data_IF_919940325954
#
_entry.id   IF_919940325954
#
_cell.length_a   1.000
_cell.length_b   1.000
_cell.length_c   1.000
_cell.angle_alpha   90.00
_cell.angle_beta   90.00
_cell.angle_gamma   90.00
#
_symmetry.space_group_name_H-M   'P 1'
#
loop_
_entity.id
_entity.type
_entity.pdbx_description
1 polymer ?
#
# COMPACT_ATOMS: atom_id res chain seq x y z
N UNK A 1 -28.33 14.39 10.59
CA UNK A 1 -27.22 14.08 9.32
C UNK A 1 -26.28 15.55 9.89
N UNK A 2 -24.81 15.09 9.20
CA UNK A 2 -23.89 16.76 9.45
C UNK A 2 -24.23 17.21 8.69
N UNK A 3 -24.35 18.90 9.31
CA UNK A 3 -24.27 19.59 8.12
C UNK A 3 -22.96 20.11 7.36
N UNK A 4 -21.72 20.12 8.27
CA UNK A 4 -20.67 20.16 8.46
C UNK A 4 -19.24 18.80 8.54
N UNK A 5 -18.72 18.44 7.28
CA UNK A 5 -17.85 17.45 7.55
C UNK A 5 -16.50 18.15 7.37
N UNK A 6 -15.39 17.72 8.37
CA UNK A 6 -13.80 18.06 8.61
C UNK A 6 -13.17 17.08 8.15
N UNK A 7 -12.20 17.46 7.30
CA UNK A 7 -11.59 16.05 6.38
C UNK A 7 -10.08 16.35 7.11
N UNK A 8 -9.48 15.64 8.01
CA UNK A 8 -7.96 15.67 8.07
C UNK A 8 -7.04 15.05 7.23
N UNK A 9 -6.46 15.88 6.51
CA UNK A 9 -5.15 15.49 5.72
C UNK A 9 -3.86 16.17 5.60
N UNK A 10 -3.10 15.15 5.16
CA UNK A 10 -1.44 15.71 5.17
C UNK A 10 -1.58 16.82 3.89
N UNK A 11 -0.40 17.89 4.37
CA UNK A 11 -0.18 19.11 3.18
C UNK A 11 0.32 19.02 2.17
N UNK A 12 0.98 17.42 1.93
CA UNK A 12 1.39 17.51 0.49
C UNK A 12 0.41 17.64 -0.70
N UNK A 13 0.46 18.08 -1.51
CA UNK A 13 -0.33 18.04 -3.12
C UNK A 13 -1.15 17.02 -3.43
N UNK A 14 -0.45 16.09 -3.32
CA UNK A 14 -0.99 14.45 -3.58
C UNK A 14 -1.47 14.23 -2.39
N UNK A 15 -1.16 14.35 -0.90
CA UNK A 15 -2.68 14.28 -0.10
C UNK A 15 -3.68 15.30 -0.15
N UNK A 16 -3.39 16.60 -0.60
CA UNK A 16 -4.91 17.23 -0.64
C UNK A 16 -5.62 17.02 -1.69
N UNK A 17 -4.71 16.56 -3.30
CA UNK A 17 -5.79 15.88 -4.40
C UNK A 17 -6.77 14.61 -4.33
N UNK A 18 -5.90 13.45 -3.15
CA UNK A 18 -6.75 12.71 -2.38
C UNK A 18 -8.05 13.01 -1.67
N UNK A 19 -8.03 13.85 -0.63
CA UNK A 19 -8.67 14.69 -0.36
C UNK A 19 -9.90 14.93 -0.93
N UNK A 20 -9.46 16.09 -1.90
CA UNK A 20 -10.51 16.73 -2.97
C UNK A 20 -11.47 15.35 -4.00
N UNK A 21 -10.41 14.29 -3.89
CA UNK A 21 -11.23 12.88 -4.34
C UNK A 21 -12.60 12.62 -3.76
N UNK A 22 -11.74 12.51 -1.88
CA UNK A 22 -13.10 11.86 -1.28
C UNK A 22 -14.12 13.09 -1.25
N UNK A 23 -13.69 14.33 -1.00
CA UNK A 23 -14.74 15.41 -0.70
C UNK A 23 -15.71 15.76 -2.19
N UNK A 24 -15.62 15.06 -3.27
CA UNK A 24 -16.27 15.37 -4.03
C UNK A 24 -17.52 14.11 -4.27
N UNK A 25 -16.66 12.63 -4.05
CA UNK A 25 -17.91 12.50 -3.92
C UNK A 25 -18.65 11.97 -2.89
N UNK A 26 -18.31 12.67 -1.70
CA UNK A 26 -19.16 12.94 -0.60
C UNK A 26 -20.12 14.06 -1.03
N UNK A 27 -19.83 15.01 -1.75
CA UNK A 27 -20.43 15.86 -1.80
C UNK A 27 -21.38 15.91 -3.42
N UNK A 28 -21.22 14.82 -4.17
CA UNK A 28 -21.73 14.11 -5.24
C UNK A 28 -23.22 13.22 -4.66
N UNK A 29 -22.99 12.71 -3.54
CA UNK A 29 -23.63 11.92 -2.75
C UNK A 29 -24.67 12.89 -2.09
N UNK A 30 -24.26 14.13 -1.51
CA UNK A 30 -24.69 14.61 -0.55
C UNK A 30 -24.31 16.14 -0.81
N UNK A 31 -24.84 16.73 -1.70
CA UNK A 31 -25.06 18.05 -2.70
C UNK A 31 -25.06 19.22 -1.01
N UNK A 32 -26.00 18.85 -0.34
CA UNK A 32 -25.88 19.62 1.36
C UNK A 32 -25.52 19.72 2.06
N UNK A 33 -24.10 18.71 1.98
CA UNK A 33 -23.29 18.53 3.16
C UNK A 33 -21.72 19.48 2.81
N UNK A 34 -21.51 20.41 3.51
CA UNK A 34 -19.89 21.10 3.23
C UNK A 34 -19.19 20.61 3.91
N UNK A 35 -17.89 20.55 3.13
CA UNK A 35 -16.72 20.02 3.18
C UNK A 35 -15.66 20.88 3.73
N UNK A 36 -15.02 20.83 5.18
CA UNK A 36 -13.76 21.60 5.21
C UNK A 36 -12.72 20.80 5.57
N UNK A 37 -11.53 21.33 5.06
CA UNK A 37 -10.43 20.39 5.01
C UNK A 37 -9.53 20.89 5.73
N UNK A 38 -8.89 20.31 6.20
CA UNK A 38 -8.22 20.62 8.17
C UNK A 38 -6.23 19.90 7.69
N UNK A 39 -5.78 20.92 7.49
CA UNK A 39 -4.35 20.50 6.65
C UNK A 39 -3.46 19.94 8.19
N UNK A 40 -3.12 19.16 8.54
CA UNK A 40 -2.09 18.67 9.76
C UNK A 40 -0.36 18.25 9.24
N UNK A 41 0.37 18.65 10.40
CA UNK A 41 1.49 18.56 10.00
C UNK A 41 1.98 17.09 10.33
N UNK A 42 2.47 16.34 9.89
CA UNK A 42 2.94 15.23 10.30
C UNK A 42 4.30 14.60 10.63
N UNK A 43 4.73 14.63 11.55
CA UNK A 43 6.53 13.85 11.57
C UNK A 43 7.21 13.09 10.36
N UNK A 44 6.26 12.57 9.57
CA UNK A 44 6.93 11.54 8.46
C UNK A 44 7.43 12.90 7.47
N UNK A 45 6.46 14.02 7.45
CA UNK A 45 6.86 14.95 6.65
C UNK A 45 8.45 15.77 6.75
N UNK A 46 7.93 16.31 8.07
CA UNK A 46 9.70 17.13 8.53
C UNK A 46 11.03 16.05 8.70
N UNK A 47 10.88 15.05 8.47
CA UNK A 47 12.11 13.98 9.24
C UNK A 47 12.29 13.64 7.29
N UNK A 48 13.29 13.79 6.68
CA UNK A 48 14.02 13.75 5.18
C UNK A 48 14.82 12.94 5.13
N UNK A 49 15.64 12.89 6.35
CA UNK A 49 17.10 12.53 6.20
C UNK A 49 17.67 11.06 6.63
N UNK A 50 16.45 10.15 7.44
CA UNK A 50 16.47 9.19 7.84
C UNK A 50 15.42 8.15 7.24
N UNK A 51 16.14 6.89 7.58
CA UNK A 51 14.81 5.72 6.52
C UNK A 51 13.90 5.73 7.65
N UNK A 52 12.56 5.42 7.25
CA UNK A 52 11.46 4.86 7.82
C UNK A 52 11.55 3.59 9.13
N UNK A 53 12.10 2.88 8.53
CA UNK A 53 12.64 1.86 9.17
C UNK A 53 13.32 2.27 11.17
N UNK A 54 13.68 3.59 10.58
CA UNK A 54 14.95 3.55 12.17
C UNK A 54 13.78 4.69 12.94
N UNK A 55 12.06 4.69 12.78
CA UNK A 55 11.25 5.04 13.56
C UNK A 55 10.77 3.90 14.14
N UNK A 56 10.64 2.89 14.27
CA UNK A 56 9.98 1.91 14.42
C UNK A 56 8.52 1.70 13.92
N UNK A 57 8.36 1.68 12.72
CA UNK A 57 7.72 1.74 11.24
C UNK A 57 6.32 2.14 11.79
N UNK A 58 5.70 2.31 13.28
CA UNK A 58 4.12 2.88 13.32
C UNK A 58 3.78 4.22 13.76
N UNK A 59 2.71 4.48 12.28
CA UNK A 59 2.36 5.52 12.50
C UNK A 59 3.00 7.08 11.92
N UNK A 60 4.31 7.19 11.24
CA UNK A 60 5.09 7.77 11.00
C UNK A 60 3.89 8.64 10.37
N UNK A 61 3.19 8.56 9.65
CA UNK A 61 2.23 9.75 8.81
C UNK A 61 0.52 10.04 9.09
N UNK A 62 0.23 8.69 9.93
CA UNK A 62 -1.01 8.38 10.73
C UNK A 62 -1.59 9.37 12.16
N UNK A 63 -0.38 8.51 12.83
CA UNK A 63 -0.47 9.18 14.56
C UNK A 63 -1.37 10.73 14.53
N UNK A 64 -0.84 11.42 13.91
CA UNK A 64 -1.37 13.31 14.21
C UNK A 64 -2.58 13.42 14.10
N UNK A 65 -2.92 12.57 12.73
CA UNK A 65 -4.01 12.28 12.05
C UNK A 65 -5.39 11.97 12.87
N UNK A 66 -4.94 10.66 13.16
CA UNK A 66 -5.53 10.01 14.52
C UNK A 66 -5.83 10.48 15.86
N UNK A 67 -4.96 11.21 16.14
CA UNK A 67 -4.95 12.45 17.71
C UNK A 67 -6.35 13.28 17.21
N UNK A 68 -6.08 13.77 15.80
CA UNK A 68 -7.41 14.90 15.73
C UNK A 68 -8.64 13.93 15.66
N UNK A 69 -8.78 12.78 14.99
CA UNK A 69 -9.57 11.75 14.79
C UNK A 69 -10.34 11.54 16.23
N UNK A 70 -9.70 11.35 16.73
CA UNK A 70 -9.98 10.79 18.49
C UNK A 70 -10.43 11.89 19.55
N UNK A 71 -10.10 13.24 18.94
CA UNK A 71 -10.00 14.71 19.79
C UNK A 71 -11.65 15.10 19.11
N UNK A 72 -11.99 14.41 18.02
CA UNK A 72 -12.85 15.20 17.05
C UNK A 72 -12.95 16.59 16.60
N UNK A 73 -11.87 17.00 16.54
CA UNK A 73 -11.55 17.82 15.53
C UNK A 73 -11.59 17.77 14.22
N UNK A 74 -11.16 16.46 13.66
CA UNK A 74 -11.60 15.93 12.30
C UNK A 74 -12.85 14.88 12.34
N UNK A 75 -13.62 14.59 11.54
CA UNK A 75 -14.49 13.82 11.63
C UNK A 75 -13.79 12.62 10.56
N UNK A 76 -13.23 12.78 9.89
CA UNK A 76 -12.44 11.64 8.89
C UNK A 76 -10.88 12.12 8.10
N UNK A 77 -10.28 10.86 8.20
CA UNK A 77 -9.06 11.46 7.58
C UNK A 77 -8.63 10.72 6.24
N UNK A 78 -8.32 11.11 5.24
CA UNK A 78 -7.83 10.28 4.16
C UNK A 78 -6.25 10.06 4.24
N UNK A 79 -6.20 8.63 3.30
CA UNK A 79 -4.80 7.78 3.17
C UNK A 79 -4.70 7.28 1.90
N UNK A 80 -3.36 7.14 1.64
CA UNK A 80 -3.42 5.73 0.79
C UNK A 80 -3.40 4.70 1.68
N UNK A 81 -4.00 3.72 1.12
CA UNK A 81 -4.10 2.52 2.46
C UNK A 81 -2.99 1.58 2.47
N UNK A 82 -2.07 1.68 1.27
CA UNK A 82 -0.66 1.27 1.77
C UNK A 82 0.03 1.79 3.11
N UNK A 83 -0.03 2.78 3.19
CA UNK A 83 0.57 3.62 4.31
C UNK A 83 0.01 3.84 6.00
N UNK A 84 -1.40 2.97 5.70
CA UNK A 84 -2.08 2.91 6.72
C UNK A 84 -1.66 1.68 7.92
N UNK A 85 -1.49 1.99 8.80
CA UNK A 85 -0.87 1.09 10.19
C UNK A 85 -1.66 -0.15 10.28
N UNK A 86 -0.78 -1.25 10.17
CA UNK A 86 -1.92 -2.55 10.26
C UNK A 86 -3.02 -2.72 11.65
N UNK A 87 -2.59 -1.99 12.34
CA UNK A 87 -3.28 -2.17 14.00
C UNK A 87 -3.69 -0.55 14.11
N UNK A 88 -5.25 0.04 14.23
CA UNK A 88 -5.74 1.15 14.53
C UNK A 88 -5.37 1.40 16.02
N UNK A 89 -5.36 2.49 16.60
CA UNK A 89 -5.74 2.79 17.71
C UNK A 89 -7.38 2.18 18.12
N UNK A 90 -7.62 2.38 19.47
CA UNK A 90 -9.08 2.18 19.66
C UNK A 90 -9.73 2.76 19.66
N UNK A 91 -11.18 2.87 18.89
CA UNK A 91 -11.95 3.61 18.51
C UNK A 91 -12.10 3.91 17.03
N UNK A 92 -10.81 3.88 16.64
CA UNK A 92 -10.87 3.91 15.24
C UNK A 92 -10.47 2.50 13.93
N UNK A 93 -11.01 2.90 12.41
CA UNK A 93 -10.80 2.53 12.11
C UNK A 93 -11.20 2.64 10.30
N UNK A 94 -11.16 2.20 9.27
CA UNK A 94 -11.64 2.13 7.86
C UNK A 94 -12.97 1.95 8.18
N UNK A 95 -13.15 3.77 7.80
CA UNK A 95 -14.95 3.89 7.35
C UNK A 95 -15.20 3.98 5.89
N UNK A 96 -14.50 3.67 4.89
CA UNK A 96 -14.67 3.78 3.83
C UNK A 96 -13.35 3.53 3.16
N UNK A 97 -13.79 2.23 1.60
CA UNK A 97 -12.36 2.78 1.16
C UNK A 97 -12.83 3.19 -0.45
N UNK A 98 -12.11 3.46 -1.42
CA UNK A 98 -12.48 4.16 -2.69
C UNK A 98 -12.27 2.74 -4.02
N UNK A 99 -12.52 2.92 -5.06
CA UNK A 99 -11.95 2.13 -5.85
C UNK A 99 -10.37 2.43 -6.56
N UNK A 100 -10.28 1.37 -6.35
CA UNK A 100 -8.87 1.03 -7.15
C UNK A 100 -7.80 1.76 -7.93
N UNK A 101 -7.22 2.45 -8.08
CA UNK A 101 -6.19 3.20 -9.50
C UNK A 101 -5.45 2.63 -10.12
N UNK A 102 -4.34 2.38 -10.83
CA UNK A 102 -3.32 1.83 -10.65
C UNK A 102 -2.38 1.40 -9.82
N UNK A 103 -2.37 0.23 -10.16
CA UNK A 103 -1.87 -0.67 -9.28
C UNK A 103 -0.12 -0.95 -9.47
N UNK A 104 0.14 -0.18 -10.45
CA UNK A 104 1.82 -0.60 -10.81
C UNK A 104 2.90 0.59 -10.50
N UNK A 105 3.91 0.16 -9.89
CA UNK A 105 4.93 1.42 -10.02
C UNK A 105 5.09 1.23 -11.45
N UNK A 106 5.99 2.36 -11.42
CA UNK A 106 6.67 3.06 -12.51
C UNK A 106 7.63 3.62 -12.38
N UNK A 107 8.89 3.20 -13.42
CA UNK A 107 10.29 3.78 -13.48
C UNK A 107 10.39 4.80 -14.15
N UNK A 108 10.99 6.01 -13.44
CA UNK A 108 10.99 7.65 -14.14
C UNK A 108 12.44 7.78 -14.39
N UNK A 109 12.75 8.38 -15.70
CA UNK A 109 14.33 8.83 -16.41
C UNK A 109 13.75 10.00 -16.62
N UNK A 110 15.04 10.74 -16.89
CA UNK A 110 15.28 11.95 -18.06
C UNK A 110 15.39 11.33 -19.29
N UNK A 111 16.07 10.61 -19.31
CA UNK A 111 16.82 9.75 -20.52
C UNK A 111 16.03 8.94 -21.18
N UNK A 112 15.07 8.49 -20.77
CA UNK A 112 13.91 7.39 -22.11
C UNK A 112 14.79 5.89 -21.85
N UNK A 113 15.71 5.62 -20.95
CA UNK A 113 15.98 4.40 -21.06
C UNK A 113 15.73 3.54 -19.87
N UNK A 114 14.74 2.74 -20.46
CA UNK A 114 14.24 1.61 -19.08
C UNK A 114 14.96 0.32 -18.65
N UNK A 115 14.35 0.64 -17.35
CA UNK A 115 14.87 -0.06 -16.00
C UNK A 115 15.81 -1.22 -16.28
N UNK A 116 16.01 -2.09 -17.24
CA UNK A 116 17.04 -3.05 -17.77
C UNK A 116 17.54 -2.63 -18.51
N UNK A 117 17.82 -1.49 -19.14
CA UNK A 117 18.71 -0.59 -20.01
C UNK A 117 19.99 -0.06 -19.42
N UNK A 118 19.84 0.39 -17.93
CA UNK A 118 20.31 0.51 -17.04
C UNK A 118 22.00 0.26 -17.14
N UNK A 119 23.01 0.89 -17.57
CA UNK A 119 24.43 0.48 -17.38
C UNK A 119 25.03 -0.08 -15.83
N UNK A 120 25.67 -0.96 -15.62
CA UNK A 120 26.31 -0.86 -14.22
C UNK A 120 26.73 0.29 -13.44
N UNK A 121 26.39 0.12 -12.29
CA UNK A 121 26.52 1.85 -11.44
C UNK A 121 25.36 2.58 -11.63
N UNK A 122 24.44 2.63 -12.31
CA UNK A 122 23.93 3.84 -12.66
C UNK A 122 22.95 3.47 -11.05
N UNK A 123 22.84 4.99 -10.32
CA UNK A 123 21.53 5.00 -9.51
C UNK A 123 20.67 5.18 -9.43
N UNK A 124 19.55 3.90 -9.04
CA UNK A 124 18.20 4.18 -8.77
C UNK A 124 17.55 4.20 -7.38
N UNK A 125 16.50 5.23 -7.31
CA UNK A 125 16.40 5.93 -5.84
C UNK A 125 15.15 5.90 -5.72
N UNK A 126 15.38 5.00 -4.21
CA UNK A 126 14.36 4.16 -3.61
C UNK A 126 14.29 4.01 -2.22
N UNK A 127 13.20 4.35 -1.30
CA UNK A 127 13.83 3.87 0.02
C UNK A 127 12.61 2.74 0.83
N UNK A 128 12.18 1.84 -0.43
CA UNK A 128 11.14 0.73 -0.51
C UNK A 128 11.96 -0.71 -0.47
N UNK A 129 12.39 -1.10 1.52
CA UNK A 129 12.91 -2.74 0.38
C UNK A 129 12.58 -3.60 -0.36
N UNK A 130 11.38 -3.76 -0.65
CA UNK A 130 10.27 -4.12 -1.22
C UNK A 130 10.92 -4.01 -3.30
N UNK A 131 10.82 -2.58 -3.32
CA UNK A 131 11.07 -2.15 -4.81
C UNK A 131 12.54 -2.37 -4.59
N UNK A 132 13.58 -2.24 -3.81
CA UNK A 132 15.01 -2.45 -3.68
C UNK A 132 15.26 -4.30 -4.38
N UNK A 133 15.09 -4.89 -3.77
CA UNK A 133 14.31 -6.59 -3.91
C UNK A 133 13.94 -6.92 -5.71
N UNK A 134 13.52 -6.42 -6.63
CA UNK A 134 12.49 -6.25 -7.28
C UNK A 134 12.85 -5.50 -8.70
N UNK A 135 13.97 -4.03 -8.13
CA UNK A 135 14.85 -3.70 -9.01
C UNK A 135 16.42 -4.43 -9.46
N UNK A 136 16.74 -4.98 -8.23
CA UNK A 136 17.59 -5.64 -8.15
C UNK A 136 17.22 -7.29 -8.99
N UNK A 137 16.57 -7.73 -8.97
CA UNK A 137 15.74 -8.95 -10.24
C UNK A 137 16.01 -8.52 -11.39
N UNK A 138 15.27 -7.09 -11.95
CA UNK A 138 15.37 -6.72 -13.08
C UNK A 138 17.12 -6.63 -13.82
N UNK A 139 17.55 -5.41 -12.79
CA UNK A 139 19.15 -5.37 -12.95
C UNK A 139 20.20 -5.26 -12.10
N UNK A 140 20.47 -6.44 -11.66
CA UNK A 140 21.22 -6.26 -10.48
C UNK A 140 22.69 -5.74 -10.02
N UNK A 141 23.01 -4.75 -11.35
CA UNK A 141 24.00 -3.72 -11.91
C UNK A 141 24.09 -2.49 -11.38
N UNK A 142 22.71 -1.83 -11.31
CA UNK A 142 22.74 -0.50 -10.59
C UNK A 142 22.86 -0.59 -8.72
N UNK A 143 22.54 0.72 -8.69
CA UNK A 143 23.22 1.21 -7.63
C UNK A 143 21.89 1.53 -6.49
N UNK A 144 21.36 0.76 -5.47
CA UNK A 144 20.42 1.56 -4.74
C UNK A 144 20.57 2.77 -3.82
N UNK A 145 20.01 3.81 -3.70
CA UNK A 145 20.16 4.89 -2.91
C UNK A 145 19.06 5.62 -2.46
N UNK A 146 18.77 5.96 -1.12
CA UNK A 146 17.96 6.06 -0.46
C UNK A 146 16.83 7.21 -1.05
N UNK A 147 16.20 7.30 -1.50
CA UNK A 147 14.96 8.67 -1.54
C UNK A 147 14.13 9.13 -0.80
N UNK A 148 14.41 9.97 -0.69
CA UNK A 148 12.79 10.79 0.31
C UNK A 148 12.63 12.04 0.21
N UNK A 149 11.70 12.29 0.37
CA UNK A 149 10.42 13.32 0.19
C UNK A 149 9.33 13.15 -0.68
N UNK A 150 8.44 14.21 -1.25
CA UNK A 150 7.19 14.16 -1.35
C UNK A 150 7.15 13.79 -2.63
N UNK A 151 6.42 13.58 -3.66
CA UNK A 151 6.32 13.46 -5.23
C UNK A 151 7.13 14.42 -5.45
N UNK A 152 6.68 15.88 -5.86
CA UNK A 152 7.49 16.59 -6.63
C UNK A 152 9.03 16.94 -6.34
N UNK A 153 9.27 16.68 -5.15
CA UNK A 153 10.65 16.62 -4.63
C UNK A 153 11.75 15.51 -4.90
N UNK A 154 10.98 14.36 -4.99
CA UNK A 154 11.66 13.16 -5.68
C UNK A 154 11.86 13.49 -6.92
N UNK A 155 11.29 14.10 -7.87
CA UNK A 155 11.17 14.54 -9.43
C UNK A 155 12.26 15.62 -9.66
N UNK A 156 12.04 16.72 -8.41
CA UNK A 156 13.34 17.60 -8.41
C UNK A 156 14.77 16.87 -8.44
N UNK A 157 14.83 15.95 -7.39
CA UNK A 157 16.35 15.36 -7.44
C UNK A 157 16.56 14.51 -8.70
N UNK A 158 15.72 13.78 -9.52
CA UNK A 158 16.13 13.18 -10.25
C UNK A 158 16.54 14.35 -11.58
N UNK A 159 15.49 15.22 -11.66
CA UNK A 159 16.33 16.34 -12.68
C UNK A 159 17.18 16.99 -12.71
N UNK A 160 17.54 17.05 -10.91
CA UNK A 160 19.15 17.44 -10.79
C UNK A 160 20.54 16.51 -10.84
N UNK A 161 19.53 15.70 -11.45
CA UNK A 161 20.87 14.25 -11.86
C UNK A 161 21.22 13.69 -10.74
N UNK A 162 20.76 13.86 -9.37
CA UNK A 162 21.00 12.62 -8.36
C UNK A 162 20.88 11.60 -8.22
N UNK A 163 19.98 10.98 -8.97
CA UNK A 163 19.50 9.45 -9.57
C UNK A 163 19.12 9.36 -11.21
N UNK A 164 19.70 8.25 -11.41
CA UNK A 164 19.65 7.91 -13.41
C UNK A 164 17.79 7.92 -13.24
N UNK A 165 17.66 6.90 -11.88
CA UNK A 165 16.11 6.71 -12.29
C UNK A 165 15.67 6.54 -11.29
N UNK A 166 13.92 6.40 -10.56
CA UNK A 166 13.35 6.44 -9.44
C UNK A 166 12.15 5.99 -9.58
N UNK A 167 11.51 5.09 -8.42
CA UNK A 167 10.32 4.17 -9.01
C UNK A 167 9.43 5.44 -8.10
N UNK A 168 8.07 5.61 -8.75
CA UNK A 168 7.35 6.13 -7.80
C UNK A 168 5.99 5.10 -8.42
N UNK A 169 4.46 5.62 -7.40
CA UNK A 169 3.59 4.33 -7.89
C UNK A 169 2.96 5.29 -8.73
N UNK A 170 2.17 4.41 -10.05
CA UNK A 170 1.89 5.61 -11.26
C UNK A 170 0.34 5.97 -10.85
N UNK A 171 -0.72 5.35 -9.87
CA UNK A 171 -1.31 6.38 -9.14
C UNK A 171 -1.11 7.39 -8.87
N UNK A 172 0.07 7.79 -7.83
CA UNK A 172 0.23 9.00 -7.20
C UNK A 172 0.78 9.55 -8.70
N UNK A 173 1.49 9.13 -9.55
CA UNK A 173 1.40 10.44 -10.84
C UNK A 173 0.58 10.75 -11.49
N UNK A 174 0.19 9.82 -11.89
CA UNK A 174 -1.61 10.09 -12.47
C UNK A 174 -2.41 11.39 -11.68
N UNK A 175 -2.71 10.87 -10.55
CA UNK A 175 -3.70 11.94 -9.15
C UNK A 175 -2.94 13.05 -9.56
N UNK A 176 -1.65 13.47 -9.74
CA UNK A 176 -0.59 14.79 -9.58
C UNK A 176 -1.11 14.98 -11.08
N UNK A 177 -0.98 14.51 -12.35
CA UNK A 177 -1.45 14.87 -13.37
C UNK A 177 0.06 14.97 -14.27
N UNK A 178 1.24 14.29 -13.65
CA UNK A 178 2.43 14.24 -13.78
C UNK A 178 2.61 13.48 -15.21
N UNK A 179 2.32 12.21 -15.52
CA UNK A 179 2.19 11.46 -16.72
C UNK A 179 2.50 11.57 -17.95
N UNK A 180 2.36 12.85 -18.40
CA UNK A 180 3.05 14.32 -19.57
C UNK A 180 3.76 14.70 -18.90
N UNK A 181 4.25 15.14 -18.01
CA UNK A 181 5.54 15.98 -17.65
C UNK A 181 6.48 16.35 -18.67
N UNK A 182 6.54 17.13 -19.39
CA UNK A 182 7.98 17.49 -20.10
C UNK A 182 9.27 17.10 -19.41
N UNK A 183 9.84 16.16 -20.41
CA UNK A 183 11.28 15.83 -19.71
C UNK A 183 11.94 14.78 -19.31
N UNK A 184 10.72 14.02 -19.05
CA UNK A 184 10.35 12.86 -17.98
C UNK A 184 9.91 11.54 -18.79
N UNK A 185 10.28 10.42 -18.76
CA UNK A 185 9.93 9.20 -19.45
C UNK A 185 9.54 8.18 -18.51
N UNK A 186 8.33 7.58 -18.35
CA UNK A 186 7.99 6.61 -17.61
C UNK A 186 7.72 5.13 -18.05
N UNK A 187 8.28 4.55 -17.60
CA UNK A 187 7.88 2.88 -17.62
C UNK A 187 7.16 2.39 -16.50
N UNK A 188 5.75 1.83 -16.87
CA UNK A 188 5.02 1.21 -15.91
C UNK A 188 5.51 -0.08 -16.19
N UNK A 189 5.32 -0.77 -14.67
CA UNK A 189 5.90 -1.91 -14.58
C UNK A 189 5.15 -2.55 -14.61
N UNK A 190 5.26 -4.18 -15.31
CA UNK A 190 4.64 -4.99 -15.04
C UNK A 190 4.00 -5.60 -13.98
N UNK A 191 2.73 -5.76 -13.34
CA UNK A 191 2.69 -5.82 -11.40
C UNK A 191 3.11 -7.38 -11.21
N UNK A 192 2.97 -8.01 -12.51
CA UNK A 192 3.00 -9.86 -12.22
C UNK A 192 4.89 -10.07 -12.20
N UNK A 193 5.54 -9.10 -12.42
CA UNK A 193 7.01 -8.77 -12.59
C UNK A 193 7.73 -8.04 -11.24
N UNK A 194 6.69 -6.59 -11.17
CA UNK A 194 6.71 -5.64 -10.21
C UNK A 194 6.19 -5.95 -9.27
N UNK A 195 5.60 -7.34 -8.41
CA UNK A 195 4.39 -6.59 -7.20
C UNK A 195 4.75 -5.56 -6.62
N UNK A 196 2.86 -4.82 -6.68
CA UNK A 196 3.23 -3.67 -5.59
C UNK A 196 3.07 -3.52 -4.42
N UNK A 197 2.56 -2.67 -3.56
CA UNK A 197 2.32 -2.95 -2.15
C UNK A 197 1.25 -3.43 -2.17
N UNK A 198 1.20 -3.79 -0.81
CA UNK A 198 -0.68 -4.38 -0.38
C UNK A 198 -1.31 -3.00 -0.31
N UNK A 199 -2.73 -3.07 -0.78
CA UNK A 199 -3.03 -1.32 -0.93
C UNK A 199 -3.09 -0.41 -1.89
N UNK A 200 -2.00 -0.54 -2.67
CA UNK A 200 -1.36 0.38 -3.89
C UNK A 200 -2.57 0.58 -4.66
N UNK A 201 -2.57 1.95 -4.63
CA UNK A 201 -3.82 2.35 -5.67
C UNK A 201 -4.72 2.67 -5.00
N UNK A 202 -5.26 2.40 -3.90
CA UNK A 202 -6.30 2.08 -2.97
C UNK A 202 -6.60 3.78 -1.99
N UNK A 203 -7.19 4.31 -1.82
CA UNK A 203 -7.81 5.46 -1.15
C UNK A 203 -8.82 4.52 -0.08
N UNK A 204 -7.97 4.71 1.16
CA UNK A 204 -8.73 4.46 2.00
C UNK A 204 -9.30 5.86 3.10
N UNK A 205 -10.34 6.10 4.29
CA UNK A 205 -11.06 7.22 4.33
C UNK A 205 -11.27 6.29 6.06
N UNK A 206 -10.05 6.79 7.55
CA UNK A 206 -10.49 6.57 8.50
C UNK A 206 -11.19 7.38 8.96
N UNK A 207 -12.10 6.64 10.33
CA UNK A 207 -12.86 7.60 11.11
C UNK A 207 -13.58 6.60 12.23
N UNK A 208 -13.93 7.67 13.00
CA UNK A 208 -14.42 7.12 14.41
C UNK A 208 -15.52 5.61 14.00
N UNK A 209 -15.40 4.18 14.49
CA UNK A 209 -15.93 3.46 14.50
C UNK A 209 -17.45 3.14 15.18
N UNK A 210 -17.17 4.42 16.40
CA UNK A 210 -18.72 4.45 16.84
C UNK A 210 -19.52 5.73 16.45
N UNK A 211 -19.08 6.50 15.63
CA UNK A 211 -19.72 7.31 14.60
C UNK A 211 -20.75 6.95 13.50
N UNK A 212 -22.24 6.79 14.04
CA UNK A 212 -23.12 5.85 13.48
C UNK A 212 -23.45 6.89 11.59
N UNK A 213 -23.18 8.22 12.28
CA UNK A 213 -23.41 9.25 11.18
C UNK A 213 -22.76 9.17 10.13
N UNK A 214 -21.49 9.66 10.72
CA UNK A 214 -20.44 9.25 9.72
C UNK A 214 -20.31 7.98 8.77
N UNK A 215 -21.07 6.87 9.59
CA UNK A 215 -20.83 5.74 8.73
C UNK A 215 -21.95 5.87 7.83
N UNK A 216 -23.03 6.35 7.41
CA UNK A 216 -24.18 6.35 6.65
C UNK A 216 -23.71 7.00 5.36
N UNK A 217 -22.71 8.29 5.65
CA UNK A 217 -22.13 9.07 4.61
C UNK A 217 -21.40 7.98 4.09
N UNK A 218 -20.16 7.86 4.70
CA UNK A 218 -18.93 6.86 4.24
C UNK A 218 -19.24 5.73 3.35
N UNK A 219 -21.00 4.63 3.55
CA UNK A 219 -21.40 4.09 3.19
C UNK A 219 -21.75 4.56 1.70
N UNK A 220 -21.82 5.26 1.51
CA UNK A 220 -22.17 6.45 -0.16
C UNK A 220 -21.25 6.24 -1.16
N UNK A 221 -20.15 6.36 -0.29
CA UNK A 221 -18.83 6.66 -1.15
C UNK A 221 -17.77 5.54 -1.23
N UNK A 222 -18.57 4.16 -0.62
CA UNK A 222 -17.25 3.00 0.15
C UNK A 222 -17.78 2.05 -1.51
N UNK A 223 -16.48 1.37 -1.94
CA UNK A 223 -16.17 0.48 -2.85
C UNK A 223 -16.38 -1.26 -2.14
N UNK A 224 -17.19 -2.10 -1.63
CA UNK A 224 -16.90 -3.41 -1.33
C UNK A 224 -16.04 -4.27 -2.02
N UNK A 225 -15.63 -4.06 -3.36
CA UNK A 225 -14.83 -5.15 -4.30
C UNK A 225 -13.44 -4.07 -3.86
N UNK A 226 -13.30 -2.70 -3.79
CA UNK A 226 -12.05 -2.34 -3.16
C UNK A 226 -11.27 -2.64 -1.36
N UNK A 227 -12.76 -3.24 -1.04
CA UNK A 227 -12.29 -3.55 0.53
C UNK A 227 -11.96 -4.78 0.22
N UNK A 228 -12.66 -5.56 -0.10
CA UNK A 228 -12.48 -7.44 -0.37
C UNK A 228 -10.57 -7.29 -0.93
N UNK A 229 -10.04 -6.50 -1.84
CA UNK A 229 -9.18 -6.49 -2.28
C UNK A 229 -8.03 -5.81 -1.15
N UNK A 230 -8.07 -4.92 -0.26
CA UNK A 230 -7.72 -4.16 0.49
C UNK A 230 -7.39 -5.51 1.74
N UNK A 231 -8.69 -5.93 1.93
CA UNK A 231 -8.36 -6.81 3.31
C UNK A 231 -7.81 -7.75 3.03
N UNK A 232 -7.71 -8.85 1.98
CA UNK A 232 -7.02 -10.05 1.54
C UNK A 232 -5.65 -9.76 1.34
N UNK A 233 -5.62 -8.61 0.41
CA UNK A 233 -3.90 -8.18 1.18
C UNK A 233 -3.10 -7.59 2.36
N UNK A 234 -4.15 -6.81 3.18
CA UNK A 234 -3.61 -6.61 4.63
C UNK A 234 -4.02 -7.80 5.58
N UNK A 235 -4.31 -9.03 4.99
CA UNK A 235 -4.57 -10.29 5.88
C UNK A 235 -2.91 -10.74 5.82
N UNK A 236 -2.70 -11.17 4.47
CA UNK A 236 -1.20 -11.90 3.65
C UNK A 236 -0.15 -10.77 4.85
N UNK A 237 -0.29 -9.71 4.49
CA UNK A 237 0.69 -8.95 5.61
C UNK A 237 0.63 -8.95 6.90
N UNK A 238 -0.24 -8.99 7.67
CA UNK A 238 -0.31 -9.57 8.84
C UNK A 238 0.33 -10.93 9.52
N UNK A 239 -0.20 -11.87 8.67
CA UNK A 239 -0.04 -13.17 9.08
C UNK A 239 1.61 -13.23 8.58
N UNK A 240 2.13 -12.72 7.94
CA UNK A 240 3.68 -12.75 8.08
C UNK A 240 4.51 -11.82 8.77
N UNK A 241 3.72 -11.16 9.42
CA UNK A 241 4.41 -10.05 10.80
C UNK A 241 4.77 -9.29 10.29
N UNK A 242 4.50 -8.84 8.74
CA UNK A 242 5.18 -8.09 8.14
C UNK A 242 4.50 -6.07 8.59
N UNK A 243 5.02 -5.50 8.14
CA UNK A 243 4.69 -3.91 8.26
C UNK A 243 5.05 -3.25 6.52
N UNK A 244 3.89 -2.11 6.95
CA UNK A 244 4.53 -1.25 5.50
C UNK A 244 6.09 -0.82 4.80
N UNK A 245 6.83 -1.35 5.94
CA UNK A 245 8.00 -1.37 5.68
C UNK A 245 8.98 -2.80 5.12
N UNK A 246 7.95 -3.52 5.29
CA UNK A 246 9.02 -5.26 5.21
C UNK A 246 9.06 -5.32 3.73
N UNK A 247 9.87 -6.30 3.60
CA UNK A 247 10.32 -6.83 2.10
C UNK A 247 9.02 -7.14 1.57
N UNK A 248 8.05 -6.90 1.40
CA UNK A 248 6.52 -7.60 1.26
C UNK A 248 5.85 -6.83 -0.12
N UNK A 249 5.22 -7.79 -0.60
CA UNK A 249 4.13 -7.27 -1.87
C UNK A 249 3.17 -7.99 -1.75
N UNK A 250 1.77 -7.84 -2.08
CA UNK A 250 0.40 -8.77 -2.49
C UNK A 250 -0.19 -7.73 -3.35
N UNK A 251 -0.25 -8.70 -4.28
CA UNK A 251 -1.71 -7.97 -5.60
C UNK A 251 -3.08 -9.01 -5.35
N UNK A 252 -4.11 -8.88 -4.62
CA UNK A 252 -5.34 -9.23 -4.89
C UNK A 252 -6.00 -8.71 -6.18
N UNK A 253 -6.87 -9.14 -6.66
CA UNK A 253 -7.37 -8.94 -8.33
C UNK A 253 -8.68 -10.33 -8.40
N UNK A 254 -10.10 -9.54 -8.64
CA UNK A 254 -10.99 -10.31 -8.97
C UNK A 254 -11.44 -9.89 -10.32
N UNK A 255 -11.66 -11.42 -10.88
CA UNK A 255 -11.92 -11.69 -12.41
C UNK A 255 -13.03 -12.80 -12.33
N UNK A 256 -14.29 -12.33 -13.22
CA UNK A 256 -15.39 -12.83 -13.17
C UNK A 256 -15.60 -13.31 -11.99
N UNK A 257 -16.09 -12.77 -10.97
CA UNK A 257 -16.48 -12.87 -9.57
C UNK A 257 -15.09 -13.51 -8.54
N UNK A 258 -14.30 -14.26 -9.51
CA UNK A 258 -13.04 -15.19 -8.87
C UNK A 258 -12.44 -14.22 -8.52
N UNK A 259 -11.60 -14.24 -7.03
CA UNK A 259 -10.24 -13.79 -6.41
C UNK A 259 -9.45 -14.33 -6.25
N UNK A 260 -8.57 -13.72 -6.90
CA UNK A 260 -6.87 -14.53 -6.80
C UNK A 260 -5.89 -13.18 -6.33
N UNK A 261 -4.92 -13.96 -5.37
CA UNK A 261 -3.60 -12.85 -5.23
C UNK A 261 -2.56 -13.56 -5.24
N UNK A 262 -1.94 -12.88 -5.74
CA UNK A 262 0.17 -13.27 -5.93
C UNK A 262 0.16 -12.22 -4.96
N UNK A 263 1.51 -12.68 -4.05
CA UNK A 263 2.10 -12.34 -3.08
C UNK A 263 3.75 -12.61 -2.96
N UNK A 264 4.27 -12.16 -2.39
CA UNK A 264 5.75 -12.16 -2.35
C UNK A 264 6.37 -11.23 -0.87
N UNK A 265 7.25 -12.44 -0.18
CA UNK A 265 7.67 -12.01 1.17
C UNK A 265 9.18 -12.16 1.37
N UNK A 266 9.85 -11.87 2.04
CA UNK A 266 11.18 -12.45 2.15
C UNK A 266 11.55 -13.05 3.64
N UNK A 267 11.73 -13.81 4.28
CA UNK A 267 12.14 -14.39 5.05
C UNK A 267 13.70 -14.77 5.37
N UNK A 268 13.61 -14.52 6.05
CA UNK A 268 15.47 -14.30 7.36
C UNK A 268 16.48 -13.61 6.65
N UNK A 269 17.04 -12.15 6.76
CA UNK A 269 17.50 -11.00 6.70
C UNK A 269 18.57 -11.81 6.25
N UNK A 270 19.56 -13.35 6.19
CA UNK A 270 20.85 -13.77 5.82
C UNK A 270 20.42 -14.28 4.22
N UNK A 271 19.43 -14.99 3.98
CA UNK A 271 19.14 -15.45 3.08
C UNK A 271 17.66 -15.35 2.35
N UNK A 272 17.62 -14.33 1.44
CA UNK A 272 16.44 -13.62 0.70
C UNK A 272 16.12 -14.69 0.27
N UNK A 273 15.16 -15.41 1.12
CA UNK A 273 14.28 -16.10 0.02
C UNK A 273 13.10 -15.46 -0.11
N UNK A 274 12.47 -15.23 -1.39
CA UNK A 274 11.35 -14.84 -2.39
C UNK A 274 10.70 -15.89 -2.15
N UNK A 275 8.94 -15.90 -1.60
CA UNK A 275 7.80 -16.61 -1.87
C UNK A 275 7.32 -15.99 -2.88
N UNK A 276 7.22 -16.51 -4.00
CA UNK A 276 5.99 -16.24 -4.73
C UNK A 276 4.37 -17.59 -4.18
N UNK A 277 3.36 -16.68 -4.07
CA UNK A 277 2.18 -17.71 -3.86
C UNK A 277 1.14 -17.15 -4.40
N UNK A 278 0.20 -18.07 -5.52
CA UNK A 278 -1.33 -17.39 -5.98
C UNK A 278 -2.04 -18.35 -4.92
N UNK A 279 -3.26 -17.91 -4.20
CA UNK A 279 -4.65 -18.05 -3.47
C UNK A 279 -5.51 -17.81 -4.37
N UNK A 280 -6.53 -19.20 -4.84
CA UNK A 280 -7.71 -18.85 -4.79
C UNK A 280 -8.29 -18.50 -3.37
N UNK A 281 -9.70 -17.80 -3.78
CA UNK A 281 -10.25 -17.05 -2.42
C UNK A 281 -11.31 -17.47 -2.14
N UNK A 282 -11.73 -18.06 -3.09
CA UNK A 282 -13.37 -18.85 -2.91
C UNK A 282 -13.94 -20.26 -2.62
N UNK A 283 -12.79 -20.95 -2.28
CA UNK A 283 -13.19 -21.85 -1.59
C UNK A 283 -12.89 -21.48 -0.22
N UNK A 284 -13.04 -20.38 0.32
CA UNK A 284 -13.09 -19.79 1.97
C UNK A 284 -14.12 -18.97 2.11
N UNK A 285 -15.05 -18.39 0.85
CA UNK A 285 -16.32 -18.23 1.06
C UNK A 285 -17.53 -19.52 1.09
N UNK A 286 -17.28 -20.66 0.73
CA UNK A 286 -17.85 -21.37 0.72
C UNK A 286 -18.25 -22.21 1.86
N UNK A 287 -17.32 -21.67 2.70
CA UNK A 287 -17.43 -22.53 4.24
C UNK A 287 -18.10 -21.84 5.51
N UNK A 288 -18.62 -20.37 5.26
CA UNK A 288 -19.10 -19.44 6.13
C UNK A 288 -20.58 -18.93 5.52
N UNK A 289 -21.13 -19.69 6.94
CA UNK A 289 -23.04 -18.87 7.34
C UNK A 289 -23.50 -18.27 6.43
N UNK A 290 -24.62 -18.40 6.02
CA UNK A 290 -25.78 -17.94 5.57
C UNK A 290 -26.69 -16.76 6.11
N UNK A 291 -26.06 -16.18 7.27
CA UNK A 291 -26.63 -15.24 8.02
C UNK A 291 -25.40 -14.12 8.18
N UNK A 292 -24.35 -14.01 7.84
CA UNK A 292 -23.66 -12.75 7.80
C UNK A 292 -23.35 -12.12 6.42
N UNK A 293 -23.99 -10.89 6.67
CA UNK A 293 -23.52 -9.90 5.64
C UNK A 293 -22.68 -9.87 4.57
N UNK A 294 -23.16 -9.74 2.99
CA UNK A 294 -22.26 -10.49 1.97
C UNK A 294 -20.66 -10.06 2.11
N UNK A 295 -20.59 -8.86 2.13
CA UNK A 295 -19.60 -8.12 2.05
C UNK A 295 -18.55 -8.14 3.39
N UNK A 296 -18.57 -8.34 4.27
CA UNK A 296 -17.57 -8.43 5.57
C UNK A 296 -17.55 -10.38 5.45
N UNK A 297 -18.23 -11.25 4.97
CA UNK A 297 -17.91 -12.38 4.81
C UNK A 297 -17.20 -12.75 4.00
N UNK A 298 -16.68 -12.21 2.84
CA UNK A 298 -16.14 -12.17 1.76
C UNK A 298 -14.46 -11.78 2.18
N UNK A 299 -14.25 -10.42 2.95
CA UNK A 299 -13.06 -10.31 3.40
C UNK A 299 -12.50 -10.72 4.18
N UNK A 300 -13.19 -11.48 5.21
CA UNK A 300 -13.30 -12.21 6.15
C UNK A 300 -12.66 -13.74 5.59
N UNK A 301 -13.08 -14.23 5.16
CA UNK A 301 -13.39 -15.41 4.15
C UNK A 301 -11.68 -15.62 3.30
N UNK A 302 -11.22 -14.11 2.07
CA UNK A 302 -10.08 -14.24 1.54
C UNK A 302 -8.97 -13.69 2.76
N UNK A 303 -9.39 -13.34 3.87
CA UNK A 303 -8.48 -13.06 5.17
C UNK A 303 -7.94 -14.59 5.84
N UNK A 304 -8.74 -15.22 6.09
CA UNK A 304 -8.82 -16.73 5.81
C UNK A 304 -7.36 -17.59 5.52
N UNK A 305 -8.33 -17.57 3.99
CA UNK A 305 -7.33 -18.36 3.20
C UNK A 305 -6.18 -18.34 3.29
N UNK A 306 -5.75 -17.11 3.06
CA UNK A 306 -4.10 -16.76 2.98
C UNK A 306 -3.74 -16.33 4.31
N UNK A 307 -4.49 -16.77 5.34
CA UNK A 307 -3.76 -17.49 6.86
C UNK A 307 -3.17 -18.67 6.57
N UNK A 308 -3.98 -19.57 5.92
CA UNK A 308 -3.79 -20.72 5.72
C UNK A 308 -2.65 -21.28 4.85
N UNK A 309 -3.10 -20.41 3.56
CA UNK A 309 -1.37 -20.46 2.45
C UNK A 309 -0.18 -20.41 3.09
N UNK A 310 -0.63 -19.14 4.16
CA UNK A 310 1.04 -18.67 4.04
C UNK A 310 1.59 -19.41 5.66
N UNK A 311 0.55 -20.52 6.49
CA UNK A 311 1.16 -21.55 7.38
C UNK A 311 1.90 -22.87 6.85
N UNK A 312 0.93 -22.92 5.33
CA UNK A 312 1.28 -24.05 4.43
C UNK A 312 2.89 -24.28 4.05
N UNK A 313 3.15 -23.12 3.54
CA UNK A 313 4.54 -22.59 3.08
C UNK A 313 5.56 -22.21 3.93
N UNK A 314 5.54 -21.62 5.15
CA UNK A 314 5.85 -22.15 6.24
C UNK A 314 6.30 -23.34 6.60
N UNK A 315 5.29 -24.50 7.30
CA UNK A 315 5.76 -25.40 7.45
C UNK A 315 6.22 -26.18 6.16
N UNK A 316 6.42 -25.94 4.65
CA UNK A 316 6.91 -26.80 3.87
C UNK A 316 8.53 -26.26 3.97
N UNK A 317 8.95 -24.64 4.15
CA UNK A 317 9.93 -24.63 4.04
C UNK A 317 10.56 -24.57 5.79
N UNK A 318 10.30 -24.91 6.44
CA UNK A 318 10.98 -25.52 7.83
C UNK A 318 11.37 -26.79 7.17
N UNK A 319 10.57 -27.83 6.80
CA UNK A 319 10.84 -28.89 6.73
C UNK A 319 11.74 -29.11 5.44
N UNK A 320 12.01 -27.74 4.64
CA UNK A 320 12.86 -28.48 3.77
C UNK A 320 14.28 -27.82 4.20
N UNK A 321 14.60 -27.04 4.96
CA UNK A 321 15.89 -26.07 5.69
C UNK A 321 16.02 -27.40 6.47
N UNK A 322 14.89 -28.01 7.57
CA UNK A 322 15.74 -29.31 8.19
C UNK A 322 16.39 -30.44 7.56
N UNK A 323 15.91 -30.63 6.35
CA UNK A 323 16.44 -31.84 5.65
C UNK A 323 17.41 -31.35 4.69
N UNK A 324 17.60 -30.08 4.47
CA UNK A 324 18.75 -29.64 3.89
C UNK A 324 20.21 -29.72 5.11
N UNK A 325 20.04 -29.17 6.56
CA UNK A 325 20.59 -29.90 7.34
C UNK A 325 21.05 -30.87 7.84
N UNK A 326 20.21 -32.21 8.04
CA UNK A 326 20.67 -33.34 8.21
C UNK A 326 21.50 -34.08 7.10
N UNK A 327 21.26 -33.15 5.48
CA UNK A 327 22.21 -33.78 4.54
C UNK A 327 23.78 -33.17 4.35
N UNK A 328 23.97 -31.98 4.84
CA UNK A 328 24.91 -31.60 5.24
C UNK A 328 25.70 -32.15 6.22
N UNK A 329 25.16 -32.03 7.78
CA UNK A 329 25.73 -33.09 8.75
C UNK A 329 26.02 -34.67 8.30
N UNK A 330 25.39 -35.64 8.18
CA UNK A 330 25.79 -36.66 6.97
C UNK A 330 26.31 -36.55 5.88
N UNK A 331 27.32 -35.76 5.65
CA UNK A 331 27.96 -35.31 4.29
C UNK A 331 29.49 -34.76 5.18
N UNK A 332 29.88 -34.96 6.34
CA UNK A 332 31.03 -34.56 7.18
C UNK A 332 31.15 -35.75 8.02
#
# INVERSE_FOLDING_TARGET
MKNIIKIGTRKSKLALIQTDIVKDKIKKAFPEIEVEIVKIDTKGDQILDKSLTSFGGKGVFTAELEAELLSGAVDIAVHSAKDMPMDFPEGLGIGAVLDRADVRDTFVTTTGKKLEELEPGSIVGTSSLRRELLIKEINPYVTIKLLRGNVQTRLSKLRDGQYDGIILAAAGIERLGYEKEEGLHYQYLDPDVFLPAAGQGILAVESRVEDAEMAEILAAIHSEKAECLLMAERAFLKTIGGSCNAPAAALCREENGEFSMRAMYVKDGIHSRKTYMTVNIEDAIAEKDADSKPIAGTAVAAAVSVEEAVKTDKEITEKDTARKSKVEIAAE
#
